data_IF_302323000760
#
_entry.id   IF_302323000760
#
_cell.length_a   1.000
_cell.length_b   1.000
_cell.length_c   1.000
_cell.angle_alpha   90.00
_cell.angle_beta   90.00
_cell.angle_gamma   90.00
#
_symmetry.space_group_name_H-M   'P 1'
#
loop_
_entity.id
_entity.type
_entity.pdbx_description
1 polymer ?
#
# COMPACT_ATOMS: atom_id res chain seq x y z
N UNK A 1 10.89 -15.41 -3.73
CA UNK A 1 11.63 -15.07 -2.80
C UNK A 1 11.05 -15.37 -1.66
N UNK A 2 11.93 -15.48 -0.32
CA UNK A 2 11.58 -15.80 1.01
C UNK A 2 10.80 -14.13 1.69
N UNK A 3 9.41 -14.75 2.41
CA UNK A 3 9.18 -13.66 3.34
C UNK A 3 9.70 -13.41 4.90
N UNK A 4 9.96 -12.99 5.43
CA UNK A 4 10.69 -13.32 6.71
C UNK A 4 9.13 -13.14 7.35
N UNK A 5 8.67 -14.13 8.06
CA UNK A 5 7.44 -14.56 9.20
C UNK A 5 7.10 -13.40 10.13
N UNK A 6 8.14 -12.75 10.41
CA UNK A 6 6.97 -11.25 10.69
C UNK A 6 6.86 -10.55 10.02
N UNK A 7 7.07 -10.73 8.51
CA UNK A 7 6.41 -9.59 7.79
C UNK A 7 5.10 -10.05 6.70
N UNK A 8 4.40 -11.69 7.66
CA UNK A 8 3.22 -12.30 6.75
C UNK A 8 2.24 -12.11 6.43
N UNK A 9 1.79 -10.29 7.06
CA UNK A 9 0.53 -9.98 6.77
C UNK A 9 0.85 -8.97 5.17
N UNK A 10 2.02 -8.74 4.61
CA UNK A 10 2.30 -8.35 3.34
C UNK A 10 1.68 -8.97 1.81
N UNK A 11 1.77 -10.78 2.33
CA UNK A 11 1.54 -11.29 1.59
C UNK A 11 -0.33 -11.69 0.79
N UNK A 12 -0.39 -12.09 -0.40
CA UNK A 12 -1.51 -12.40 -0.30
C UNK A 12 -1.72 -13.63 -1.31
N UNK A 13 -2.63 -14.40 -1.17
CA UNK A 13 -1.98 -15.93 -1.74
C UNK A 13 -1.70 -16.47 -0.87
N UNK A 14 -1.00 -18.03 -1.62
CA UNK A 14 -0.47 -19.36 -1.03
C UNK A 14 0.59 -18.71 -0.55
N UNK A 15 1.32 -19.17 0.54
CA UNK A 15 3.13 -19.14 1.16
C UNK A 15 3.72 -20.06 0.17
N UNK A 16 3.17 -20.89 -0.30
CA UNK A 16 3.79 -22.00 -0.93
C UNK A 16 3.57 -21.99 -3.10
N UNK A 17 2.74 -20.64 -3.38
CA UNK A 17 2.58 -20.86 -4.60
C UNK A 17 3.92 -20.23 -5.31
N UNK A 18 4.26 -21.24 -6.32
CA UNK A 18 5.90 -21.13 -7.42
C UNK A 18 5.88 -20.29 -7.86
N UNK A 19 4.90 -19.19 -8.07
CA UNK A 19 5.49 -17.33 -8.62
C UNK A 19 5.05 -16.57 -7.80
N UNK A 20 6.18 -15.69 -7.61
CA UNK A 20 6.11 -14.32 -7.00
C UNK A 20 5.97 -13.43 -7.56
N UNK A 21 4.46 -12.68 -7.38
CA UNK A 21 4.75 -10.83 -7.83
C UNK A 21 5.24 -10.07 -6.57
N UNK A 22 6.53 -9.15 -6.59
CA UNK A 22 6.62 -8.18 -5.45
C UNK A 22 6.26 -7.30 -6.16
N UNK A 23 5.84 -5.74 -5.51
CA UNK A 23 5.39 -4.51 -5.90
C UNK A 23 6.10 -3.60 -4.89
N UNK A 24 6.96 -2.95 -4.79
CA UNK A 24 8.17 -2.55 -4.45
C UNK A 24 6.83 -0.45 -3.98
N UNK A 25 6.45 -0.35 -3.10
CA UNK A 25 5.25 1.03 -2.95
C UNK A 25 6.05 1.63 -1.84
N UNK A 26 5.48 2.90 -2.26
CA UNK A 26 5.69 4.20 -0.97
C UNK A 26 4.38 4.89 -0.41
N UNK A 27 3.70 4.98 0.28
CA UNK A 27 2.10 5.51 0.30
C UNK A 27 2.28 6.73 0.08
N UNK A 28 3.41 7.42 0.11
CA UNK A 28 3.45 9.23 -0.23
C UNK A 28 3.75 8.72 -1.58
N UNK A 29 3.95 8.21 -2.61
CA UNK A 29 4.09 8.43 -4.08
C UNK A 29 2.73 8.48 -4.69
N UNK A 30 2.76 9.04 -5.71
CA UNK A 30 1.28 8.76 -6.60
C UNK A 30 1.91 8.10 -7.60
N UNK A 31 2.56 7.84 -7.83
CA UNK A 31 3.05 7.00 -8.67
C UNK A 31 2.64 5.33 -8.19
N UNK A 32 2.63 4.95 -6.72
CA UNK A 32 2.56 3.91 -6.41
C UNK A 32 0.93 3.75 -6.33
N UNK A 33 0.27 5.10 -5.77
CA UNK A 33 -1.37 4.91 -5.73
C UNK A 33 -1.59 4.43 -7.24
N UNK A 34 -1.15 5.07 -7.94
CA UNK A 34 -1.59 4.68 -9.62
C UNK A 34 -1.29 3.28 -10.05
N UNK A 35 -0.63 2.21 -9.61
CA UNK A 35 -0.26 0.96 -9.69
C UNK A 35 -0.93 0.16 -8.83
N UNK A 36 -1.52 0.46 -7.26
CA UNK A 36 -1.94 0.19 -6.51
C UNK A 36 -3.50 -0.05 -6.50
N UNK A 37 -4.41 0.90 -6.63
CA UNK A 37 -5.31 0.82 -7.49
C UNK A 37 -5.70 0.08 -8.54
N UNK A 38 -4.87 -0.71 -9.43
CA UNK A 38 -4.98 -1.47 -10.33
C UNK A 38 -4.97 -2.64 -9.91
N UNK A 39 -4.27 -3.05 -8.68
CA UNK A 39 -3.72 -4.29 -8.03
C UNK A 39 -4.73 -4.85 -7.31
N UNK A 40 -5.59 -3.26 -6.66
CA UNK A 40 -6.86 -3.82 -5.91
C UNK A 40 -7.69 -2.71 -5.57
N UNK A 41 -9.31 -3.12 -4.97
CA UNK A 41 -10.56 -1.81 -4.99
C UNK A 41 -9.74 -0.75 -4.23
N UNK A 42 -9.21 0.15 -4.64
CA UNK A 42 -8.65 1.71 -3.37
C UNK A 42 -9.40 2.71 -4.37
N UNK A 43 -10.85 3.54 -3.84
CA UNK A 43 -10.42 4.69 -4.14
C UNK A 43 -9.97 5.92 -3.39
N UNK A 44 -9.14 7.22 -4.03
CA UNK A 44 -9.29 8.02 -3.30
C UNK A 44 -10.01 8.94 -2.89
N UNK A 45 -10.76 9.29 -1.72
CA UNK A 45 -11.83 10.16 -1.28
C UNK A 45 -11.16 11.53 -2.09
N UNK A 46 -12.73 11.47 -3.01
CA UNK A 46 -12.70 13.32 -3.37
C UNK A 46 -13.47 14.15 -2.68
N UNK A 47 -13.12 15.24 -1.50
CA UNK A 47 -14.06 15.98 -1.17
C UNK A 47 -14.43 16.53 -2.32
N UNK A 48 -15.92 16.59 -2.44
CA UNK A 48 -16.37 17.16 -3.47
C UNK A 48 -16.29 18.65 -2.71
N UNK A 49 -15.80 19.18 -3.23
CA UNK A 49 -16.11 20.98 -2.62
C UNK A 49 -17.42 21.07 -3.19
N UNK A 50 -18.05 21.17 -2.14
CA UNK A 50 -19.76 21.67 -2.30
C UNK A 50 -19.72 23.03 -2.27
N UNK A 51 -19.51 23.59 -3.94
CA UNK A 51 -19.93 24.50 -4.19
C UNK A 51 -21.44 24.45 -4.82
N UNK A 52 -22.06 24.63 -3.50
CA UNK A 52 -23.72 24.49 -3.63
C UNK A 52 -23.79 25.62 -4.61
N UNK A 53 -23.82 26.07 -5.84
CA UNK A 53 -24.82 27.03 -6.61
C UNK A 53 -26.12 26.46 -7.24
N UNK A 54 -26.89 26.83 -6.48
CA UNK A 54 -28.58 26.18 -6.75
C UNK A 54 -29.12 27.19 -7.93
N UNK A 55 -28.88 26.62 -8.93
CA UNK A 55 -29.14 26.69 -10.49
C UNK A 55 -28.02 25.73 -11.22
N UNK A 56 -28.75 24.55 -11.63
CA UNK A 56 -28.81 23.24 -12.85
C UNK A 56 -28.92 21.65 -12.47
N UNK A 57 -30.31 21.65 -12.24
CA UNK A 57 -30.97 20.35 -11.71
C UNK A 57 -30.91 19.54 -13.03
N UNK A 58 -30.55 19.42 -14.05
CA UNK A 58 -31.30 19.31 -15.45
C UNK A 58 -30.04 18.27 -16.42
N UNK A 59 -28.92 18.13 -15.93
CA UNK A 59 -28.18 17.40 -16.44
C UNK A 59 -27.10 16.19 -16.13
N UNK A 60 -27.21 15.87 -14.90
CA UNK A 60 -26.75 14.43 -14.47
C UNK A 60 -27.52 13.28 -14.06
N UNK A 61 -27.94 12.40 -15.83
CA UNK A 61 -28.22 10.95 -15.63
C UNK A 61 -27.60 9.93 -16.79
N UNK A 62 -26.27 10.57 -16.78
CA UNK A 62 -26.09 9.69 -18.07
C UNK A 62 -24.17 8.84 -17.76
N UNK A 63 -24.09 8.35 -16.35
CA UNK A 63 -23.02 7.77 -15.96
C UNK A 63 -23.33 6.52 -15.11
N UNK A 64 -24.41 6.05 -14.90
CA UNK A 64 -24.76 5.27 -14.06
C UNK A 64 -25.61 3.86 -14.98
N UNK A 65 -24.51 3.46 -15.96
CA UNK A 65 -24.90 1.99 -16.04
C UNK A 65 -23.55 1.11 -15.81
N UNK A 66 -24.22 1.11 -14.13
CA UNK A 66 -23.16 -0.26 -13.58
C UNK A 66 -23.46 -1.91 -13.90
N UNK A 67 -22.99 -1.85 -14.45
CA UNK A 67 -22.40 -3.11 -14.88
C UNK A 67 -22.74 -4.66 -13.73
N UNK A 68 -23.61 -4.93 -13.79
CA UNK A 68 -23.42 -6.20 -12.21
C UNK A 68 -22.64 -6.14 -11.38
N UNK A 69 -23.07 -6.62 -9.91
CA UNK A 69 -21.92 -6.35 -9.17
C UNK A 69 -21.15 -7.63 -8.98
N UNK A 70 -21.27 -8.88 -10.11
CA UNK A 70 -20.48 -9.73 -10.24
C UNK A 70 -18.98 -9.58 -11.09
N UNK A 71 -19.26 -8.94 -11.65
CA UNK A 71 -18.06 -8.36 -12.76
C UNK A 71 -16.82 -7.24 -12.21
N UNK A 72 -16.76 -7.11 -10.97
CA UNK A 72 -16.16 -5.60 -10.21
C UNK A 72 -15.05 -6.55 -9.93
N UNK A 73 -14.56 -8.14 -9.17
CA UNK A 73 -13.60 -7.92 -8.62
C UNK A 73 -12.66 -8.64 -9.94
N UNK A 74 -13.11 -8.99 -11.45
CA UNK A 74 -11.73 -9.18 -12.50
C UNK A 74 -11.34 -7.92 -13.07
N UNK A 75 -11.92 -6.86 -12.63
CA UNK A 75 -11.10 -5.53 -13.39
C UNK A 75 -9.67 -5.37 -12.56
N UNK A 76 -9.82 -5.96 -10.94
CA UNK A 76 -8.22 -5.69 -10.48
C UNK A 76 -7.40 -7.19 -10.63
N UNK A 77 -6.14 -6.56 -10.99
CA UNK A 77 -5.05 -7.43 -11.00
C UNK A 77 -5.03 -8.67 -10.15
N UNK A 78 -5.30 -8.53 -8.41
CA UNK A 78 -5.09 -9.61 -7.58
C UNK A 78 -6.17 -10.40 -7.48
N UNK A 79 -7.18 -10.16 -7.90
CA UNK A 79 -8.82 -11.08 -8.08
C UNK A 79 -8.69 -11.84 -9.46
N UNK A 80 -8.13 -11.43 -10.37
CA UNK A 80 -7.89 -11.21 -11.62
C UNK A 80 -6.85 -13.06 -11.97
N UNK A 81 -5.80 -12.47 -11.03
CA UNK A 81 -5.12 -13.71 -11.17
C UNK A 81 -5.56 -14.92 -10.13
N UNK A 82 -6.25 -14.43 -8.97
CA UNK A 82 -6.21 -15.50 -8.25
C UNK A 82 -7.69 -16.56 -9.02
N UNK A 83 -8.71 -15.94 -9.77
CA UNK A 83 -9.35 -16.47 -10.63
C UNK A 83 -8.94 -17.28 -11.92
N UNK A 84 -8.20 -16.21 -12.54
CA UNK A 84 -7.46 -17.49 -13.44
C UNK A 84 -6.30 -18.47 -13.37
N UNK A 85 -5.49 -18.45 -12.02
CA UNK A 85 -4.55 -18.82 -12.03
C UNK A 85 -4.21 -18.96 -9.94
N UNK A 86 -5.23 -19.53 -9.69
CA UNK A 86 -5.45 -19.84 -8.04
C UNK A 86 -4.51 -20.71 -7.72
N UNK A 87 -3.89 -20.47 -6.75
CA UNK A 87 -2.49 -20.71 -5.78
C UNK A 87 -1.51 -20.22 -6.78
N UNK A 88 -1.13 -20.24 -8.01
CA UNK A 88 -0.08 -19.97 -8.78
C UNK A 88 1.08 -18.75 -8.76
N UNK A 89 0.50 -18.22 -7.93
CA UNK A 89 1.09 -16.67 -7.54
C UNK A 89 0.62 -16.58 -6.36
N UNK A 90 2.02 -15.80 -5.65
CA UNK A 90 1.44 -15.00 -4.59
C UNK A 90 2.21 -13.42 -5.01
N UNK A 91 1.21 -13.16 -4.31
CA UNK A 91 1.49 -10.87 -4.26
C UNK A 91 2.50 -10.74 -3.09
N UNK A 92 3.26 -9.90 -3.21
CA UNK A 92 3.64 -9.70 -2.07
C UNK A 92 4.15 -7.65 -1.88
N UNK A 93 3.48 -7.04 -1.23
CA UNK A 93 3.91 -5.83 -1.26
C UNK A 93 4.81 -5.82 -0.25
N UNK A 94 6.05 -4.69 -0.76
CA UNK A 94 7.27 -4.57 -0.34
C UNK A 94 7.19 -2.85 0.34
N UNK A 95 7.51 -2.60 1.21
CA UNK A 95 7.52 -1.53 1.72
C UNK A 95 8.86 -0.36 1.19
N UNK A 96 8.65 0.18 0.27
CA UNK A 96 10.01 1.54 -0.29
C UNK A 96 9.52 2.57 -0.40
N UNK A 97 10.32 3.22 1.31
CA UNK A 97 10.50 4.79 1.50
C UNK A 97 11.26 5.52 0.72
N UNK A 98 10.59 6.77 0.87
CA UNK A 98 11.55 7.64 -0.43
C UNK A 98 11.66 8.44 0.25
N UNK A 99 13.25 9.21 0.58
CA UNK A 99 14.04 10.02 1.03
C UNK A 99 12.93 11.40 0.93
N UNK A 100 12.93 11.83 -0.19
CA UNK A 100 12.08 13.16 -0.98
C UNK A 100 10.56 13.00 -0.69
N UNK A 101 10.04 11.85 -0.19
CA UNK A 101 9.07 11.99 0.90
C UNK A 101 9.34 12.38 2.49
N UNK A 102 9.55 13.49 2.92
CA UNK A 102 9.73 13.52 4.31
C UNK A 102 8.93 12.65 5.09
N UNK A 103 7.39 12.51 5.03
CA UNK A 103 6.03 11.48 5.85
C UNK A 103 6.51 10.04 5.49
N UNK A 104 7.31 9.30 4.14
CA UNK A 104 6.78 8.53 4.42
C UNK A 104 7.46 7.17 5.46
N UNK A 105 8.57 7.45 5.66
CA UNK A 105 8.74 6.94 6.52
C UNK A 105 8.07 6.64 8.12
N UNK A 106 7.32 7.53 8.11
CA UNK A 106 6.10 7.36 9.08
C UNK A 106 5.23 6.72 9.23
N UNK A 107 4.64 7.15 7.89
CA UNK A 107 3.65 5.98 7.39
C UNK A 107 3.75 4.36 7.06
N UNK A 108 5.25 4.19 6.87
CA UNK A 108 5.96 3.13 6.64
C UNK A 108 5.83 2.36 7.62
N UNK A 109 5.98 3.50 9.01
CA UNK A 109 6.37 2.67 10.37
C UNK A 109 4.81 2.45 10.90
N UNK A 110 3.81 3.23 10.60
CA UNK A 110 2.33 2.84 10.78
C UNK A 110 2.32 1.36 10.42
N UNK A 111 1.87 1.22 9.32
CA UNK A 111 1.72 0.10 8.56
C UNK A 111 2.26 -1.28 8.86
N UNK A 112 3.54 -1.33 9.83
CA UNK A 112 4.39 -2.32 10.26
C UNK A 112 3.61 -2.20 11.36
N UNK A 113 3.32 -1.17 12.52
CA UNK A 113 3.04 -1.21 13.35
C UNK A 113 1.31 -1.39 13.89
N UNK A 114 0.71 -1.42 12.58
CA UNK A 114 -1.08 -2.37 12.40
C UNK A 114 -0.64 -3.76 12.17
N UNK A 115 0.53 -4.38 11.35
CA UNK A 115 0.75 -5.85 10.75
C UNK A 115 1.43 -6.43 12.17
N UNK A 116 2.08 -5.79 13.22
CA UNK A 116 2.81 -6.28 14.46
C UNK A 116 1.39 -6.25 15.98
N UNK A 117 0.41 -5.33 15.43
CA UNK A 117 -1.04 -5.95 16.30
C UNK A 117 -1.73 -6.84 15.85
N UNK A 118 -1.94 -6.87 14.34
CA UNK A 118 -2.73 -7.74 13.58
C UNK A 118 -2.15 -7.94 12.34
N UNK A 119 -1.30 -9.11 12.14
CA UNK A 119 -0.67 -9.36 10.53
C UNK A 119 -2.33 -9.09 9.79
N UNK A 120 -3.35 -9.92 9.44
CA UNK A 120 -4.48 -9.79 8.81
C UNK A 120 -4.87 -8.46 8.53
N UNK A 121 -4.57 -7.33 9.11
CA UNK A 121 -5.25 -5.62 9.11
C UNK A 121 -4.07 -5.13 8.10
N UNK A 122 -2.76 -5.80 7.92
CA UNK A 122 -1.87 -4.72 6.94
C UNK A 122 -2.77 -4.28 5.47
N UNK A 123 -3.05 -5.34 5.02
CA UNK A 123 -3.78 -4.68 3.65
C UNK A 123 -4.82 -3.83 3.81
N UNK A 124 -5.95 -3.88 4.85
CA UNK A 124 -6.93 -3.13 5.02
C UNK A 124 -6.66 -1.55 5.43
N UNK A 125 -5.61 -1.52 6.00
CA UNK A 125 -5.01 -0.30 6.51
C UNK A 125 -4.05 0.15 5.39
N UNK A 126 -3.57 -0.57 4.09
CA UNK A 126 -2.92 0.24 3.41
C UNK A 126 -4.09 0.44 2.50
N UNK A 127 -4.94 -0.06 2.44
CA UNK A 127 -5.61 0.67 1.49
C UNK A 127 -6.53 1.84 2.28
N UNK A 128 -6.53 2.10 3.15
CA UNK A 128 -6.88 3.18 4.06
C UNK A 128 -5.88 4.57 3.99
N UNK A 129 -4.67 3.85 4.48
CA UNK A 129 -3.56 4.72 3.80
C UNK A 129 -3.49 5.69 2.21
N UNK A 130 -4.06 4.52 1.32
CA UNK A 130 -3.86 4.75 0.22
C UNK A 130 -4.79 5.97 -0.75
N UNK A 131 -6.12 5.39 -0.13
CA UNK A 131 -7.97 6.46 0.03
C UNK A 131 -7.24 7.62 0.35
N UNK A 132 -6.36 7.87 1.81
CA UNK A 132 -6.28 9.20 2.48
C UNK A 132 -5.17 9.99 2.06
N UNK A 133 -4.11 8.93 0.96
CA UNK A 133 -3.07 9.34 0.81
C UNK A 133 -2.31 11.12 0.90
N UNK A 134 -3.19 11.91 0.49
CA UNK A 134 -2.88 13.46 0.08
C UNK A 134 -2.33 14.24 1.54
N UNK A 135 -3.87 13.49 2.52
CA UNK A 135 -3.59 14.01 3.98
C UNK A 135 -2.14 13.90 4.47
N UNK A 136 -1.04 12.82 3.69
CA UNK A 136 0.14 12.92 4.56
C UNK A 136 0.97 13.11 3.66
N UNK A 137 0.82 14.39 2.59
CA UNK A 137 1.56 14.88 2.01
C UNK A 137 2.49 16.17 2.71
N UNK A 138 3.78 16.64 1.97
CA UNK A 138 4.39 17.44 2.38
C UNK A 138 2.90 18.95 3.24
N UNK A 139 2.64 19.15 2.52
CA UNK A 139 1.52 20.68 2.50
C UNK A 139 0.92 20.47 3.48
N UNK A 140 -0.02 19.48 4.27
CA UNK A 140 -0.66 19.19 5.03
C UNK A 140 0.10 18.88 6.37
N UNK A 141 1.37 18.36 6.32
CA UNK A 141 1.76 18.00 7.19
C UNK A 141 3.49 18.87 7.73
N UNK A 142 3.08 19.76 6.83
CA UNK A 142 4.69 21.06 6.72
C UNK A 142 4.24 21.61 8.19
N UNK A 143 3.79 22.18 8.83
CA UNK A 143 3.41 22.58 10.28
C UNK A 143 2.99 21.26 11.51
N UNK A 144 3.45 19.76 11.58
CA UNK A 144 2.88 19.35 12.32
C UNK A 144 4.25 18.48 13.06
N UNK A 145 4.51 17.74 13.80
CA UNK A 145 5.23 17.51 15.02
C UNK A 145 5.03 15.73 14.76
N UNK A 146 6.12 15.11 14.78
CA UNK A 146 6.13 13.84 14.79
C UNK A 146 4.88 12.91 15.48
N UNK A 147 5.03 13.33 16.48
CA UNK A 147 3.86 12.67 17.52
C UNK A 147 2.35 12.69 16.96
N UNK A 148 2.37 14.19 16.60
CA UNK A 148 1.06 14.30 16.07
C UNK A 148 0.54 13.85 14.78
N UNK A 149 1.21 13.65 13.86
CA UNK A 149 0.84 12.65 12.72
C UNK A 149 1.02 11.20 13.30
N UNK A 150 1.33 10.56 13.98
CA UNK A 150 1.43 9.13 14.54
C UNK A 150 0.27 8.95 14.85
N UNK A 151 0.07 10.08 15.92
CA UNK A 151 -1.67 10.11 16.69
C UNK A 151 -2.28 9.79 15.21
N UNK A 152 -2.89 10.53 14.24
CA UNK A 152 -3.29 10.59 13.39
C UNK A 152 -3.42 9.47 12.52
N UNK A 153 -2.39 8.91 12.26
CA UNK A 153 -1.72 7.41 11.93
C UNK A 153 -2.92 6.51 13.17
N UNK A 154 -2.41 6.31 14.35
CA UNK A 154 -3.13 5.54 14.80
C UNK A 154 -4.60 5.63 14.81
N UNK A 155 -5.60 7.06 14.94
CA UNK A 155 -6.52 7.47 14.64
C UNK A 155 -6.97 6.76 13.59
N UNK A 156 -6.04 6.60 12.42
CA UNK A 156 -6.77 5.89 11.06
C UNK A 156 -6.71 4.61 11.11
N UNK A 157 -5.64 3.95 11.96
CA UNK A 157 -5.19 2.34 11.90
C UNK A 157 -7.21 1.95 12.92
N UNK A 158 -7.51 2.69 13.75
CA UNK A 158 -8.53 2.52 14.83
C UNK A 158 -9.55 1.67 13.52
N UNK A 159 -9.87 2.56 12.08
CA UNK A 159 -10.77 2.11 11.55
C UNK A 159 -10.88 1.39 10.96
N UNK A 160 -10.00 0.33 10.83
CA UNK A 160 -9.77 -0.94 10.43
C UNK A 160 -10.05 -2.13 11.32
N UNK A 161 -10.29 -1.47 12.56
CA UNK A 161 -10.14 -2.59 13.77
C UNK A 161 -9.40 -2.79 14.64
N UNK A 162 -8.07 -2.24 14.62
CA UNK A 162 -6.94 -2.42 15.41
C UNK A 162 -7.17 -1.53 16.57
N UNK A 163 -6.25 -1.90 17.76
CA UNK A 163 -6.23 -0.70 18.60
C UNK A 163 -5.31 0.14 18.60
N UNK A 164 -6.15 1.33 18.67
CA UNK A 164 -5.49 2.73 18.16
C UNK A 164 -4.55 2.74 19.44
N UNK A 165 -4.63 2.63 20.77
CA UNK A 165 -3.25 2.53 22.16
C UNK A 165 -2.20 1.81 21.69
N UNK A 166 -2.65 0.21 21.06
CA UNK A 166 -1.54 -0.35 20.82
C UNK A 166 -0.61 0.37 19.85
N UNK A 167 -1.63 0.95 18.35
CA UNK A 167 -0.58 0.81 17.71
C UNK A 167 0.07 2.21 17.85
N UNK A 168 -0.29 3.04 18.69
CA UNK A 168 0.60 4.21 18.92
C UNK A 168 1.10 4.07 20.14
N UNK A 169 1.20 2.86 20.37
CA UNK A 169 2.33 2.70 21.88
C UNK A 169 3.93 2.10 20.92
N UNK A 170 3.31 1.59 19.66
CA UNK A 170 4.88 1.15 18.91
C UNK A 170 5.43 2.08 18.10
N UNK A 171 5.21 3.01 18.28
CA UNK A 171 5.13 4.35 17.34
C UNK A 171 5.97 5.30 17.75
N UNK A 172 5.43 5.48 19.20
CA UNK A 172 5.72 6.10 19.97
C UNK A 172 7.07 6.43 20.47
N UNK A 173 7.94 7.09 20.48
CA UNK A 173 9.46 7.21 20.31
C UNK A 173 9.38 7.65 22.25
N UNK A 174 10.37 6.57 22.61
CA UNK A 174 10.72 6.73 24.07
C UNK A 174 11.67 7.93 24.33
N UNK A 175 11.18 9.16 25.47
CA UNK A 175 12.24 10.27 26.14
C UNK A 175 12.83 9.70 27.20
N UNK A 176 13.64 10.59 27.64
CA UNK A 176 14.50 10.26 29.03
C UNK A 176 15.83 8.91 28.56
N UNK A 177 16.11 7.81 27.36
CA UNK A 177 16.89 6.94 27.52
C UNK A 177 18.15 8.09 26.47
N UNK A 178 19.31 6.79 27.12
CA UNK A 178 20.87 7.05 27.05
C UNK A 178 21.05 7.67 24.99
N UNK A 179 20.74 6.71 24.35
CA UNK A 179 20.56 6.67 22.84
C UNK A 179 19.12 7.75 22.64
N UNK A 180 20.18 8.39 22.11
CA UNK A 180 18.34 9.54 21.26
C UNK A 180 18.44 9.54 19.45
N UNK A 181 18.87 8.38 19.12
CA UNK A 181 18.66 7.94 18.09
C UNK A 181 17.68 6.52 17.91
N UNK A 182 17.27 5.99 19.21
CA UNK A 182 16.64 4.70 19.29
C UNK A 182 15.61 4.35 17.94
N UNK A 183 14.69 5.38 18.12
CA UNK A 183 13.71 5.29 17.66
C UNK A 183 12.28 4.72 18.19
N UNK A 184 11.71 4.29 17.14
CA UNK A 184 10.60 3.49 17.80
C UNK A 184 10.33 2.10 17.99
N UNK A 185 9.60 1.53 18.27
CA UNK A 185 9.02 -0.01 18.07
C UNK A 185 9.28 -0.96 17.10
N UNK A 186 8.96 -0.35 16.02
CA UNK A 186 9.23 -0.78 14.87
C UNK A 186 10.28 -0.03 13.76
N UNK A 187 11.29 0.56 14.61
CA UNK A 187 12.33 1.38 13.62
C UNK A 187 13.10 -0.01 12.87
N UNK A 188 13.23 -0.82 14.08
CA UNK A 188 14.35 -2.04 13.30
C UNK A 188 13.51 -3.11 12.43
N UNK A 189 12.31 -3.39 12.14
CA UNK A 189 11.29 -3.56 11.45
C UNK A 189 11.70 -3.10 9.96
N UNK A 190 11.20 -1.68 10.00
CA UNK A 190 11.53 -0.72 9.11
C UNK A 190 13.04 -0.66 8.44
N UNK A 191 14.10 -0.82 9.07
CA UNK A 191 15.27 -0.89 8.37
C UNK A 191 15.44 -2.41 7.88
N UNK A 192 15.07 -3.73 8.00
CA UNK A 192 15.30 -4.58 7.66
C UNK A 192 14.30 -4.36 5.88
N UNK A 193 13.17 -3.96 5.80
CA UNK A 193 12.96 -3.44 4.56
C UNK A 193 13.58 -2.67 3.97
N UNK A 194 13.96 -1.54 4.02
CA UNK A 194 14.71 -0.45 3.49
C UNK A 194 16.37 -1.73 3.01
N UNK A 195 17.57 -2.40 4.12
CA UNK A 195 18.15 -3.30 3.72
C UNK A 195 17.82 -4.12 2.25
N UNK A 196 16.74 -4.41 2.06
CA UNK A 196 16.32 -5.64 1.34
C UNK A 196 15.64 -4.43 0.14
N UNK A 197 15.53 -3.49 -0.40
CA UNK A 197 15.17 -2.65 -0.68
C UNK A 197 16.65 -2.24 -1.47
N UNK A 198 17.53 -1.99 -0.77
CA UNK A 198 18.57 -1.25 -1.15
C UNK A 198 19.56 -3.01 -1.76
N UNK A 199 19.68 -4.03 -1.43
CA UNK A 199 19.81 -4.86 -1.62
C UNK A 199 19.55 -5.52 -3.23
N UNK A 200 18.08 -5.09 -3.78
CA UNK A 200 18.05 -5.32 -4.98
C UNK A 200 18.07 -4.35 -5.67
N UNK A 201 18.63 -3.51 -5.53
CA UNK A 201 18.52 -2.10 -5.99
C UNK A 201 17.45 -1.20 -6.58
N UNK A 202 16.83 -1.20 -5.36
CA UNK A 202 15.51 -1.09 -6.09
C UNK A 202 15.49 0.76 -5.96
N UNK A 203 15.65 1.77 -5.90
CA UNK A 203 15.71 3.13 -6.21
C UNK A 203 14.19 3.84 -6.75
N UNK A 204 12.87 3.62 -7.41
CA UNK A 204 11.77 4.56 -7.83
C UNK A 204 10.98 3.69 -7.13
N UNK A 205 9.61 4.07 -6.68
CA UNK A 205 8.36 3.62 -6.15
C UNK A 205 7.68 3.86 -7.42
N UNK A 206 6.44 3.09 -7.88
CA UNK A 206 6.44 1.35 -8.00
C UNK A 206 7.53 0.84 -8.42
N UNK A 207 8.56 -0.04 -8.41
CA UNK A 207 9.19 -1.10 -9.12
C UNK A 207 8.30 -2.57 -9.03
N UNK A 208 8.10 -3.05 -10.24
CA UNK A 208 7.77 -4.16 -10.14
C UNK A 208 8.79 -5.44 -10.15
N UNK A 209 8.80 -6.54 -9.46
CA UNK A 209 9.98 -8.06 -9.64
C UNK A 209 9.00 -8.75 -9.78
N UNK A 210 9.47 -9.84 -10.18
CA UNK A 210 8.75 -11.56 -10.58
C UNK A 210 10.02 -12.42 -10.36
N UNK A 211 9.32 -13.11 -9.70
CA UNK A 211 9.98 -14.13 -9.35
C UNK A 211 11.74 -13.79 -9.30
N UNK A 212 11.32 -12.52 -8.23
CA UNK A 212 13.05 -11.92 -7.45
C UNK A 212 14.20 -11.17 -9.03
N UNK A 213 13.54 -10.90 -10.16
CA UNK A 213 13.75 -10.23 -11.04
C UNK A 213 12.80 -8.94 -11.87
N UNK A 214 13.45 -8.28 -11.61
CA UNK A 214 13.32 -7.28 -11.85
C UNK A 214 12.12 -6.62 -13.28
N UNK A 215 11.45 -5.65 -13.39
CA UNK A 215 10.43 -5.86 -14.79
C UNK A 215 10.62 -4.21 -14.98
N UNK A 216 11.28 -3.75 -15.80
CA UNK A 216 10.98 -2.56 -16.00
C UNK A 216 10.18 -1.82 -17.12
N UNK A 217 9.45 -2.75 -17.63
CA UNK A 217 8.31 -2.41 -18.90
C UNK A 217 7.10 -2.25 -18.12
N UNK A 218 6.55 -2.16 -16.55
CA UNK A 218 5.51 -2.60 -15.86
C UNK A 218 5.70 -0.68 -15.48
N UNK A 219 4.27 -0.42 -16.48
CA UNK A 219 4.01 0.79 -15.87
C UNK A 219 2.86 1.06 -14.77
N UNK A 220 2.76 2.15 -13.78
CA UNK A 220 1.92 2.61 -13.11
C UNK A 220 0.68 3.49 -13.64
N UNK A 221 1.17 3.37 -15.47
CA UNK A 221 -0.05 3.72 -15.83
C UNK A 221 -0.78 2.25 -16.89
N UNK A 222 -0.21 1.11 -16.51
CA UNK A 222 -1.01 0.18 -17.36
C UNK A 222 -2.48 0.29 -17.10
N UNK A 223 -3.26 -0.19 -18.42
CA UNK A 223 -4.62 -0.42 -18.15
C UNK A 223 -4.73 -2.11 -18.06
N UNK A 224 -5.73 -2.84 -17.65
CA UNK A 224 -6.00 -3.70 -17.20
C UNK A 224 -5.73 -5.22 -18.23
N UNK A 225 -5.47 -4.79 -19.90
CA UNK A 225 -5.24 -5.65 -20.45
C UNK A 225 -3.64 -5.45 -20.54
N UNK A 226 -3.09 -4.20 -21.01
CA UNK A 226 -1.65 -4.42 -20.48
C UNK A 226 -0.97 -5.52 -19.56
N UNK A 227 -1.58 -5.39 -18.52
CA UNK A 227 -1.39 -6.04 -17.27
C UNK A 227 -1.51 -7.83 -17.53
N UNK A 228 -3.01 -7.74 -17.75
CA UNK A 228 -3.17 -9.15 -18.48
C UNK A 228 -2.37 -10.07 -19.54
N UNK A 229 -2.16 -9.02 -20.42
CA UNK A 229 -1.00 -9.49 -21.50
C UNK A 229 0.48 -9.86 -20.77
N UNK A 230 1.00 -9.05 -19.89
CA UNK A 230 2.37 -9.28 -19.64
C UNK A 230 2.09 -10.41 -18.45
N UNK A 231 0.86 -10.81 -17.42
CA UNK A 231 0.81 -11.89 -16.79
C UNK A 231 0.67 -13.15 -17.82
N UNK A 232 0.04 -13.18 -18.62
CA UNK A 232 -0.01 -14.45 -19.76
C UNK A 232 1.14 -15.10 -20.45
N UNK A 233 2.44 -13.31 -20.06
CA UNK A 233 4.31 -13.59 -20.47
C UNK A 233 4.72 -14.46 -19.35
N UNK A 234 4.13 -13.95 -18.73
CA UNK A 234 5.47 -14.56 -16.84
C UNK A 234 4.62 -16.08 -16.29
N UNK A 235 2.97 -16.10 -16.19
CA UNK A 235 2.64 -17.23 -15.50
C UNK A 235 2.90 -18.34 -16.35
N UNK A 236 4.12 -19.33 -16.16
CA UNK A 236 3.95 -20.37 -16.50
C UNK A 236 2.98 -21.14 -16.79
N UNK A 237 2.65 -22.24 -18.12
CA UNK A 237 1.47 -23.35 -18.00
C UNK A 237 2.50 -24.59 -17.26
N UNK A 238 2.79 -24.68 -15.75
CA UNK A 238 3.20 -25.85 -15.56
C UNK A 238 2.02 -27.49 -16.13
#
# INVERSE_FOLDING_TARGET
MALPPQFAGHRIGSATAPQTLEVWLDYVCPYSFRIYKRLRDVRQQFESCAFRSATYDHLVSLFTTDSAPFDRPLQQILPYIEATHPGKVKFIFRQQVQPWHPSSTLVHEAALAVEKVDPAKFFDFSDKLFEKQKEFFDVPLYNKTRHAVYSELADLASTVGVSRDAVLSLLTVQLGGEFLNAGNRVTDDLKLQIKLGRQNGIHVSPTVVWDGIRDDNVSSGWDLEQWKDWLKSKVHKQ
#
